data_IF_894905992256
#
_entry.id   IF_894905992256
#
_cell.length_a   1.000
_cell.length_b   1.000
_cell.length_c   1.000
_cell.angle_alpha   90.00
_cell.angle_beta   90.00
_cell.angle_gamma   90.00
#
_symmetry.space_group_name_H-M   'P 1'
#
loop_
_entity.id
_entity.type
_entity.pdbx_description
1 polymer ?
#
# COMPACT_ATOMS: atom_id res chain seq x y z
N UNK A 1 18.39 -19.66 23.42
CA UNK A 1 17.51 -18.80 22.79
C UNK A 1 17.23 -18.83 21.54
N UNK A 2 16.72 -19.05 20.39
CA UNK A 2 16.73 -18.86 19.35
C UNK A 2 16.87 -17.12 18.88
N UNK A 3 17.38 -16.48 18.35
CA UNK A 3 17.93 -15.02 18.14
C UNK A 3 16.37 -14.46 16.84
N UNK A 4 15.66 -13.52 17.26
CA UNK A 4 15.21 -13.18 16.52
C UNK A 4 15.79 -12.26 15.91
N UNK A 5 15.28 -12.40 14.28
CA UNK A 5 15.62 -11.24 13.08
C UNK A 5 14.77 -11.29 12.17
N UNK A 6 15.17 -10.00 11.64
CA UNK A 6 14.36 -8.94 10.47
C UNK A 6 15.41 -8.52 9.33
N UNK A 7 15.02 -8.79 8.14
CA UNK A 7 15.49 -8.70 7.09
C UNK A 7 14.51 -8.02 6.41
N UNK A 8 14.78 -6.91 5.66
CA UNK A 8 14.12 -6.17 5.25
C UNK A 8 14.76 -4.94 3.99
N UNK A 9 14.08 -4.73 3.09
CA UNK A 9 14.23 -3.98 1.67
C UNK A 9 12.80 -2.71 1.63
N UNK A 10 13.16 -1.65 1.71
CA UNK A 10 12.26 -0.64 1.36
C UNK A 10 12.31 0.66 0.38
N UNK A 11 11.17 1.27 -0.02
CA UNK A 11 11.19 2.29 -1.02
C UNK A 11 12.41 3.66 -1.15
N UNK A 12 13.29 3.37 0.54
CA UNK A 12 13.98 4.57 0.79
C UNK A 12 15.24 3.97 0.08
N UNK A 13 15.86 2.17 0.06
CA UNK A 13 16.58 1.63 -0.19
C UNK A 13 16.71 1.30 -2.10
N UNK A 14 16.11 1.52 -2.59
CA UNK A 14 15.83 1.57 -3.87
C UNK A 14 14.53 2.07 -4.91
N UNK A 15 14.26 2.22 -6.45
CA UNK A 15 13.07 3.06 -6.72
C UNK A 15 11.89 2.24 -6.48
N UNK A 16 11.43 3.72 -5.99
CA UNK A 16 9.48 2.31 -5.60
C UNK A 16 8.95 1.49 -6.60
N UNK A 17 9.18 1.76 -7.67
CA UNK A 17 8.71 0.90 -9.21
C UNK A 17 9.51 -0.18 -8.89
N UNK A 18 10.75 -0.40 -9.20
CA UNK A 18 11.57 -1.81 -8.23
C UNK A 18 11.30 -2.10 -7.83
N UNK A 19 10.78 -1.96 -6.43
CA UNK A 19 10.06 -1.96 -5.35
C UNK A 19 8.93 -2.93 -5.33
N UNK A 20 7.91 -2.23 -6.40
CA UNK A 20 6.42 -2.70 -6.45
C UNK A 20 7.06 -3.92 -7.49
N UNK A 21 7.68 -4.08 -8.10
CA UNK A 21 7.74 -5.64 -8.87
C UNK A 21 8.26 -6.38 -8.58
N UNK A 22 9.34 -6.05 -7.32
CA UNK A 22 9.85 -7.26 -6.01
C UNK A 22 9.36 -7.54 -5.65
N UNK A 23 8.35 -6.90 -5.27
CA UNK A 23 7.76 -7.48 -4.00
C UNK A 23 6.33 -8.40 -4.72
N UNK A 24 5.57 -8.07 -5.66
CA UNK A 24 4.75 -8.62 -6.88
C UNK A 24 5.24 -10.23 -7.00
N UNK A 25 6.75 -10.28 -7.18
CA UNK A 25 7.29 -11.67 -7.07
C UNK A 25 7.25 -12.41 -5.85
N UNK A 26 7.48 -11.42 -4.40
CA UNK A 26 7.56 -12.55 -3.04
C UNK A 26 6.14 -12.89 -2.43
N UNK A 27 5.11 -11.95 -2.95
CA UNK A 27 3.51 -12.06 -2.48
C UNK A 27 2.82 -13.64 -2.24
N UNK A 28 3.54 -14.39 -3.98
CA UNK A 28 3.08 -15.73 -3.90
C UNK A 28 3.54 -16.68 -2.80
N UNK A 29 4.62 -16.22 -2.47
CA UNK A 29 5.23 -17.56 -1.10
C UNK A 29 5.15 -16.90 0.27
N UNK A 30 3.91 -15.93 0.58
CA UNK A 30 4.03 -15.57 1.67
C UNK A 30 2.92 -16.91 2.32
N UNK A 31 2.75 -17.70 2.31
CA UNK A 31 1.44 -19.14 2.58
C UNK A 31 3.20 -20.05 3.30
N UNK A 32 4.17 -20.12 2.61
CA UNK A 32 5.44 -21.26 2.59
C UNK A 32 5.83 -20.41 3.44
N UNK A 33 5.90 -19.41 3.61
CA UNK A 33 7.06 -18.51 5.14
C UNK A 33 6.04 -18.67 6.27
N UNK A 34 4.94 -18.25 6.15
CA UNK A 34 4.10 -18.53 7.36
C UNK A 34 4.14 -19.77 8.13
N UNK A 35 4.29 -20.86 7.26
CA UNK A 35 4.46 -22.42 8.00
C UNK A 35 5.58 -22.29 8.37
N UNK A 36 6.33 -21.98 7.51
CA UNK A 36 8.15 -21.71 8.39
C UNK A 36 7.93 -20.99 9.76
N UNK A 37 7.07 -20.30 9.79
CA UNK A 37 7.25 -19.42 11.14
C UNK A 37 7.71 -18.09 11.00
N UNK A 38 7.85 -17.75 9.78
CA UNK A 38 7.80 -16.54 9.20
C UNK A 38 7.25 -15.57 9.10
N UNK A 39 7.27 -14.44 9.15
CA UNK A 39 6.11 -13.48 8.93
C UNK A 39 7.05 -12.44 7.27
N UNK A 40 6.04 -12.32 6.58
CA UNK A 40 6.32 -11.44 5.59
C UNK A 40 5.16 -10.66 5.02
N UNK A 41 5.89 -9.13 5.18
CA UNK A 41 5.44 -7.88 5.08
C UNK A 41 5.82 -7.41 3.50
N UNK A 42 4.97 -7.87 2.47
CA UNK A 42 5.10 -7.59 1.14
C UNK A 42 4.20 -6.40 0.46
N UNK A 43 4.23 -4.88 0.40
CA UNK A 43 3.26 -3.91 0.25
C UNK A 43 3.86 -3.30 -1.65
N UNK A 44 3.57 -2.68 -1.90
CA UNK A 44 4.34 -1.79 -3.43
C UNK A 44 6.00 -0.97 -2.92
N UNK A 45 6.26 -0.99 -1.60
CA UNK A 45 7.26 -0.30 -1.36
C UNK A 45 7.98 -0.88 0.03
N UNK A 46 7.65 -1.65 0.14
CA UNK A 46 8.81 -2.82 0.88
C UNK A 46 8.45 -4.03 0.95
N UNK A 47 9.63 -5.34 1.13
CA UNK A 47 9.44 -6.41 1.19
C UNK A 47 10.18 -6.92 2.55
N UNK A 48 9.68 -6.92 4.01
CA UNK A 48 10.34 -7.59 5.01
C UNK A 48 9.81 -9.17 5.96
N UNK A 49 10.73 -9.66 5.73
CA UNK A 49 10.64 -10.92 6.84
C UNK A 49 11.11 -10.85 8.30
N UNK A 50 10.51 -11.26 8.81
CA UNK A 50 11.32 -11.59 10.59
C UNK A 50 10.16 -13.18 11.15
N UNK A 51 11.64 -13.26 11.96
CA UNK A 51 11.47 -14.62 12.23
C UNK A 51 12.82 -14.96 12.86
N UNK A 52 12.30 -16.33 13.45
CA UNK A 52 13.83 -17.00 14.26
C UNK A 52 14.89 -16.77 13.12
N UNK A 53 16.25 -16.63 13.53
CA UNK A 53 17.44 -16.37 12.74
C UNK A 53 17.64 -17.56 12.05
N UNK A 54 17.31 -18.62 12.32
CA UNK A 54 17.54 -20.60 11.80
C UNK A 54 16.44 -20.34 10.82
N UNK A 55 15.19 -20.13 10.80
CA UNK A 55 14.14 -20.23 10.13
C UNK A 55 14.77 -18.67 8.84
N UNK A 56 15.64 -18.07 9.00
CA UNK A 56 15.47 -17.02 8.18
C UNK A 56 17.28 -17.23 7.31
N UNK A 57 18.16 -18.70 7.90
CA UNK A 57 19.19 -18.79 6.62
C UNK A 57 19.02 -18.67 5.68
N UNK A 58 18.40 -19.62 4.84
CA UNK A 58 17.95 -20.07 3.63
C UNK A 58 17.33 -18.84 2.58
N UNK A 59 16.79 -17.47 3.42
CA UNK A 59 15.87 -16.66 3.10
C UNK A 59 16.80 -15.69 2.21
N UNK A 60 17.71 -14.95 3.02
CA UNK A 60 19.05 -14.07 2.40
C UNK A 60 19.04 -14.41 0.80
N UNK A 61 19.37 -15.24 0.64
CA UNK A 61 20.20 -16.11 -0.72
C UNK A 61 18.50 -16.05 -1.87
N UNK A 62 17.87 -16.42 -1.37
CA UNK A 62 16.14 -16.60 -1.83
C UNK A 62 15.65 -15.36 -2.12
N UNK A 63 14.84 -14.78 -1.32
CA UNK A 63 14.17 -13.60 -1.65
C UNK A 63 14.83 -12.63 -1.46
N UNK A 64 16.26 -11.94 -0.97
CA UNK A 64 16.91 -10.96 -0.94
C UNK A 64 18.41 -11.10 -2.09
N UNK A 65 18.15 -12.03 -2.96
CA UNK A 65 19.37 -12.31 -3.82
C UNK A 65 19.44 -10.78 -4.79
N UNK A 66 18.38 -10.17 -5.07
CA UNK A 66 18.30 -8.90 -6.18
C UNK A 66 19.01 -7.17 -5.56
N UNK A 67 18.43 -7.78 -4.23
CA UNK A 67 19.03 -6.02 -3.41
C UNK A 67 19.46 -6.38 -2.05
N UNK A 68 20.67 -5.20 -2.00
CA UNK A 68 20.99 -5.34 -0.44
C UNK A 68 19.58 -5.32 0.77
N UNK A 69 19.93 -6.03 1.86
CA UNK A 69 19.23 -6.06 2.54
C UNK A 69 19.84 -5.25 3.64
N UNK A 70 18.19 -4.53 4.83
CA UNK A 70 19.18 -4.36 5.80
C UNK A 70 18.63 -5.57 7.18
N UNK A 71 19.58 -5.54 8.44
CA UNK A 71 19.13 -6.46 9.46
C UNK A 71 18.48 -6.08 10.74
N UNK A 72 17.78 -6.53 11.08
CA UNK A 72 16.91 -5.85 12.66
C UNK A 72 17.40 -7.18 13.62
N UNK A 73 18.19 -6.67 14.49
CA UNK A 73 18.51 -8.47 15.24
C UNK A 73 17.57 -7.65 16.71
N UNK A 74 17.02 -8.80 17.32
CA UNK A 74 16.68 -8.58 18.37
C UNK A 74 14.82 -8.48 18.63
N UNK A 75 14.11 -8.89 19.48
CA UNK A 75 12.98 -8.47 19.85
C UNK A 75 12.31 -7.43 19.46
N UNK A 76 13.14 -6.11 20.51
CA UNK A 76 12.53 -4.77 21.10
C UNK A 76 13.09 -4.19 19.95
N UNK A 77 13.81 -4.29 18.87
CA UNK A 77 14.30 -3.65 17.62
C UNK A 77 13.14 -4.14 16.33
N UNK A 78 12.61 -5.21 16.43
CA UNK A 78 11.75 -5.45 15.44
C UNK A 78 10.49 -5.34 16.39
N UNK A 79 10.05 -5.35 17.50
CA UNK A 79 8.97 -4.78 17.46
C UNK A 79 8.55 -3.38 17.33
N UNK A 80 9.49 -2.35 17.59
CA UNK A 80 9.96 -0.62 17.57
C UNK A 80 9.98 -0.75 15.68
N UNK A 81 10.50 -1.70 15.24
CA UNK A 81 10.13 -1.27 13.30
C UNK A 81 8.92 -1.55 12.80
N UNK A 82 8.08 -2.38 13.40
CA UNK A 82 7.02 -2.94 13.40
C UNK A 82 6.12 -2.14 13.78
N UNK A 83 6.01 -1.66 14.62
CA UNK A 83 4.98 -0.51 15.42
C UNK A 83 5.29 0.90 14.37
N UNK A 84 6.31 1.01 14.24
CA UNK A 84 6.61 2.45 13.10
C UNK A 84 6.02 2.29 11.92
N UNK A 85 6.02 1.08 11.61
CA UNK A 85 5.05 0.30 10.36
C UNK A 85 3.74 0.80 10.44
N UNK A 86 3.24 -0.25 11.43
CA UNK A 86 2.06 0.25 11.95
C UNK A 86 1.12 1.80 12.12
N UNK A 87 1.95 2.16 12.16
CA UNK A 87 1.56 3.88 12.60
C UNK A 87 1.76 4.64 11.40
N UNK A 88 2.40 4.15 10.28
CA UNK A 88 2.39 4.44 8.87
C UNK A 88 3.69 5.82 8.89
N UNK A 89 4.44 5.98 10.02
CA UNK A 89 6.12 6.41 10.11
C UNK A 89 6.67 6.06 9.02
N UNK A 90 6.56 4.88 8.34
CA UNK A 90 7.32 4.31 7.61
C UNK A 90 7.31 3.95 6.27
N UNK A 91 5.65 4.87 5.85
CA UNK A 91 4.95 4.97 4.89
C UNK A 91 5.77 6.07 3.95
N UNK A 92 5.67 5.93 2.26
CA UNK A 92 6.03 6.82 1.63
C UNK A 92 4.69 8.19 1.79
N UNK A 93 3.76 7.95 1.67
CA UNK A 93 2.46 8.46 1.81
C UNK A 93 2.69 8.88 3.68
N UNK A 94 3.20 9.64 4.52
CA UNK A 94 3.39 9.49 6.10
C UNK A 94 1.83 9.73 6.55
N UNK A 95 1.75 8.50 7.57
CA UNK A 95 0.80 8.24 8.54
C UNK A 95 -0.41 8.37 7.23
N UNK A 96 -0.78 7.43 6.67
CA UNK A 96 -1.61 6.85 5.15
C UNK A 96 -2.18 5.61 6.44
N UNK A 97 -3.52 5.56 5.46
CA UNK A 97 -4.30 4.28 6.32
C UNK A 97 -4.48 3.24 6.01
N UNK A 98 -3.82 2.47 4.92
CA UNK A 98 -3.56 0.68 4.50
C UNK A 98 -3.01 0.24 5.01
N UNK A 99 -1.82 0.75 5.64
CA UNK A 99 -0.67 -0.15 5.97
C UNK A 99 -1.30 -0.61 7.35
N UNK A 100 -1.89 -0.49 8.16
CA UNK A 100 -2.62 -1.42 9.49
C UNK A 100 -3.31 -2.69 8.92
N UNK A 101 -4.51 -1.97 7.99
CA UNK A 101 -4.72 -3.38 7.07
C UNK A 101 -4.02 -4.41 6.14
N UNK A 102 -2.92 -4.12 6.00
CA UNK A 102 -2.04 -4.98 5.39
C UNK A 102 -1.48 -5.84 6.55
N UNK A 103 -0.84 -5.20 7.30
CA UNK A 103 -0.64 -5.90 8.63
C UNK A 103 -1.23 -7.08 9.15
N UNK A 104 -2.50 -6.50 9.11
CA UNK A 104 -3.63 -7.13 9.67
C UNK A 104 -3.82 -8.46 8.92
N UNK A 105 -3.52 -8.31 8.08
CA UNK A 105 -3.41 -9.52 6.71
C UNK A 105 -2.40 -10.33 6.93
N UNK A 106 -1.26 -9.64 7.35
CA UNK A 106 0.12 -10.67 7.44
C UNK A 106 -0.04 -11.37 8.74
N UNK A 107 -0.47 -10.61 9.61
CA UNK A 107 -1.02 -11.70 10.91
C UNK A 107 -1.90 -13.29 11.17
N UNK A 108 -3.00 -12.93 10.09
CA UNK A 108 -4.09 -13.79 9.43
C UNK A 108 -3.51 -15.14 9.31
N UNK A 109 -2.18 -15.35 8.27
CA UNK A 109 -1.43 -16.01 7.54
C UNK A 109 -0.22 -17.00 8.86
N UNK A 110 -0.26 -16.04 10.20
CA UNK A 110 0.88 -16.77 11.22
C UNK A 110 -0.24 -17.28 11.94
N UNK A 111 0.85 -18.72 12.68
CA UNK A 111 0.64 -19.62 13.66
C UNK A 111 0.66 -18.82 14.85
N UNK A 112 -1.06 -18.82 15.98
CA UNK A 112 -0.92 -17.54 17.37
C UNK A 112 0.25 -18.00 18.03
N UNK A 113 0.97 -19.20 18.14
CA UNK A 113 1.79 -19.21 19.32
C UNK A 113 3.31 -19.05 19.03
N UNK A 114 3.25 -18.95 17.69
CA UNK A 114 4.91 -18.27 17.27
C UNK A 114 5.45 -16.96 18.00
N UNK A 115 6.61 -16.71 18.21
CA UNK A 115 6.84 -14.98 18.96
C UNK A 115 6.69 -14.22 18.41
N UNK A 116 6.73 -14.50 17.05
CA UNK A 116 6.83 -13.32 16.20
C UNK A 116 5.47 -12.96 15.83
N UNK A 117 4.49 -13.76 16.08
CA UNK A 117 3.12 -13.44 15.77
C UNK A 117 2.55 -12.32 17.35
N UNK A 118 3.47 -12.47 18.47
CA UNK A 118 2.66 -12.07 19.39
C UNK A 118 3.27 -10.40 19.17
N UNK A 119 4.52 -10.26 18.89
CA UNK A 119 5.70 -8.96 18.93
C UNK A 119 4.88 -8.57 17.56
N UNK A 120 4.38 -8.98 16.10
CA UNK A 120 3.30 -7.88 15.39
C UNK A 120 2.20 -7.87 16.05
N UNK A 121 1.49 -8.35 16.68
CA UNK A 121 0.21 -8.30 17.16
C UNK A 121 0.44 -6.75 18.55
N UNK A 122 1.07 -6.96 19.15
CA UNK A 122 1.43 -5.84 20.10
C UNK A 122 1.74 -4.33 19.77
N UNK A 123 2.74 -4.89 18.07
CA UNK A 123 3.37 -3.81 17.50
C UNK A 123 2.30 -2.49 16.99
N UNK A 124 1.35 -3.62 16.59
CA UNK A 124 0.08 -2.55 15.97
C UNK A 124 -0.63 -2.50 17.12
N UNK A 125 -0.87 -2.43 17.79
CA UNK A 125 -1.43 -1.91 19.07
C UNK A 125 -0.80 -0.62 19.53
N UNK A 126 0.15 -0.83 19.78
CA UNK A 126 0.95 0.59 20.19
C UNK A 126 1.43 1.37 19.10
N UNK A 127 1.47 0.59 18.18
CA UNK A 127 2.01 2.22 16.86
C UNK A 127 0.50 2.01 16.69
N UNK A 128 -0.67 2.07 16.38
CA UNK A 128 -2.25 2.68 16.80
C UNK A 128 -2.02 3.53 17.86
N UNK A 129 -1.69 3.11 18.82
CA UNK A 129 -2.20 4.09 19.59
C UNK A 129 -1.49 5.59 19.89
N UNK A 130 -0.14 5.43 19.87
CA UNK A 130 0.81 6.26 19.46
C UNK A 130 0.30 6.96 18.14
N UNK A 131 -0.24 6.54 17.50
CA UNK A 131 -0.71 7.28 15.97
C UNK A 131 -1.90 8.14 16.20
N UNK A 132 -2.82 7.53 17.31
CA UNK A 132 -4.27 8.35 17.79
C UNK A 132 -3.45 9.91 18.63
N UNK A 133 -2.71 9.64 18.96
CA UNK A 133 -2.32 10.16 20.36
C UNK A 133 -1.51 11.64 19.61
N UNK A 134 -0.69 11.30 18.81
CA UNK A 134 -0.10 12.23 17.87
C UNK A 134 -0.78 13.01 16.62
N UNK A 135 -2.32 12.28 16.85
CA UNK A 135 -2.92 12.34 15.43
C UNK A 135 -2.22 12.77 13.93
N UNK A 136 -1.67 11.44 14.32
CA UNK A 136 -0.48 11.35 12.67
C UNK A 136 -1.06 10.47 11.54
N UNK A 137 -2.10 11.56 11.37
CA UNK A 137 -2.97 10.87 9.78
C UNK A 137 -2.95 11.58 9.01
N UNK A 138 -2.60 11.35 7.31
CA UNK A 138 -2.10 11.90 6.70
C UNK A 138 -3.24 13.14 6.08
N UNK A 139 -3.16 14.28 6.06
CA UNK A 139 -4.43 15.39 6.03
C UNK A 139 -4.71 15.28 4.52
N UNK A 140 -4.38 14.75 3.93
CA UNK A 140 -4.73 13.98 2.24
C UNK A 140 -4.29 12.98 1.94
N UNK A 141 -5.08 12.22 0.78
CA UNK A 141 -4.12 10.78 0.63
C UNK A 141 -4.84 10.84 -1.03
N UNK A 142 -4.11 9.34 -1.39
CA UNK A 142 -4.07 9.16 -2.90
C UNK A 142 -5.35 9.92 -3.59
N UNK A 143 -6.59 10.21 -2.98
CA UNK A 143 -8.07 10.72 -3.74
C UNK A 143 -7.83 12.27 -3.64
N UNK A 144 -7.00 12.76 -2.80
CA UNK A 144 -7.01 13.86 -3.17
C UNK A 144 -6.01 14.83 -4.38
N UNK A 145 -4.61 14.08 -3.86
CA UNK A 145 -3.89 13.64 -4.78
C UNK A 145 -4.14 13.53 -6.65
N UNK A 146 -5.02 12.22 -6.92
CA UNK A 146 -6.14 12.43 -7.89
C UNK A 146 -6.99 13.83 -8.21
N UNK A 147 -7.48 14.30 -7.19
CA UNK A 147 -8.31 15.56 -7.77
C UNK A 147 -7.33 16.60 -8.24
N UNK A 148 -6.40 16.88 -7.20
CA UNK A 148 -5.36 18.09 -7.78
C UNK A 148 -4.56 17.73 -9.13
N UNK A 149 -3.95 16.40 -9.35
CA UNK A 149 -3.51 16.47 -11.21
C UNK A 149 -4.84 16.30 -11.61
N UNK A 150 -6.31 16.20 -11.21
CA UNK A 150 -7.44 16.01 -12.45
C UNK A 150 -7.66 17.94 -12.93
N UNK A 151 -7.46 18.47 -11.35
CA UNK A 151 -7.83 20.18 -11.46
C UNK A 151 -6.60 20.70 -12.55
N UNK A 152 -5.88 20.52 -12.46
CA UNK A 152 -4.74 21.30 -13.05
C UNK A 152 -4.12 20.59 -14.71
N UNK A 153 -5.59 20.15 -15.13
CA UNK A 153 -5.49 19.10 -16.36
C UNK A 153 -6.87 19.85 -17.00
N UNK A 154 -7.63 20.60 -16.46
CA UNK A 154 -8.87 21.38 -16.48
C UNK A 154 -8.80 22.94 -16.50
N UNK A 155 -9.07 24.00 -17.75
CA UNK A 155 -9.10 25.26 -17.42
C UNK A 155 -9.92 25.35 -16.55
N UNK A 156 -10.13 26.96 -15.61
CA UNK A 156 -10.85 27.58 -14.40
C UNK A 156 -12.14 27.84 -15.36
N UNK A 157 -13.19 26.78 -14.85
CA UNK A 157 -14.53 26.64 -15.66
C UNK A 157 -15.20 25.83 -16.73
N UNK A 158 -14.06 25.00 -17.07
CA UNK A 158 -13.91 23.92 -17.80
C UNK A 158 -14.85 22.43 -16.98
N UNK A 159 -15.54 21.79 -17.05
CA UNK A 159 -16.59 20.93 -16.47
C UNK A 159 -15.72 19.61 -17.38
N UNK A 160 -14.96 18.60 -16.40
CA UNK A 160 -15.13 17.46 -17.06
C UNK A 160 -16.17 16.85 -17.00
N UNK A 161 -16.07 15.88 -18.37
CA UNK A 161 -17.03 14.59 -18.93
C UNK A 161 -17.84 13.51 -18.12
N UNK A 162 -16.39 12.58 -18.26
CA UNK A 162 -16.81 11.55 -17.95
C UNK A 162 -15.08 10.96 -16.76
N UNK A 163 -15.65 10.32 -15.70
CA UNK A 163 -14.59 9.79 -14.65
C UNK A 163 -14.76 8.03 -15.33
N UNK A 164 -13.77 7.57 -15.63
CA UNK A 164 -13.81 6.39 -15.92
C UNK A 164 -12.74 5.58 -14.57
N UNK A 165 -13.50 4.89 -13.47
CA UNK A 165 -12.93 4.13 -12.62
C UNK A 165 -12.28 2.87 -12.82
N UNK A 166 -10.97 2.45 -13.42
CA UNK A 166 -10.38 0.90 -13.96
C UNK A 166 -10.20 0.47 -12.81
N UNK A 167 -10.92 -0.68 -12.21
CA UNK A 167 -10.87 -1.27 -11.16
C UNK A 167 -11.69 -0.58 -9.43
N UNK A 168 -11.71 -2.09 -8.73
CA UNK A 168 -13.18 -1.39 -7.58
C UNK A 168 -12.25 -2.25 -6.42
N UNK A 169 -11.02 -2.43 -6.17
CA UNK A 169 -10.36 -2.67 -5.20
C UNK A 169 -10.66 -2.07 -3.87
N UNK A 170 -9.70 -1.72 -2.78
CA UNK A 170 -9.25 -0.99 -1.67
C UNK A 170 -9.65 0.16 -2.02
N UNK A 171 -8.77 0.95 -2.92
CA UNK A 171 -8.61 2.26 -3.36
C UNK A 171 -9.37 2.56 -4.23
N UNK A 172 -9.51 1.95 -5.32
CA UNK A 172 -10.94 2.43 -6.12
C UNK A 172 -11.91 2.65 -5.76
N UNK A 173 -12.45 1.47 -4.45
CA UNK A 173 -13.52 1.88 -4.05
C UNK A 173 -13.85 3.13 -2.89
N UNK A 174 -12.61 3.62 -2.32
CA UNK A 174 -12.36 4.66 -1.94
C UNK A 174 -12.62 5.84 -2.63
N UNK A 175 -11.67 6.10 -3.67
CA UNK A 175 -12.17 7.37 -4.47
C UNK A 175 -13.50 7.27 -5.41
N UNK A 176 -13.96 6.11 -5.40
CA UNK A 176 -15.42 5.90 -5.73
C UNK A 176 -16.74 7.07 -4.81
N UNK A 177 -15.98 6.57 -3.65
CA UNK A 177 -16.57 7.20 -2.36
C UNK A 177 -16.61 8.68 -2.07
N UNK A 178 -15.18 8.90 -2.37
CA UNK A 178 -14.58 10.54 -2.33
C UNK A 178 -15.26 11.79 -3.34
N UNK A 179 -15.46 12.71 -3.32
CA UNK A 179 -15.55 13.70 -4.48
C UNK A 179 -15.35 13.70 -5.36
N UNK A 180 -14.38 13.02 -6.12
CA UNK A 180 -13.86 12.76 -6.66
C UNK A 180 -14.55 13.02 -8.39
N UNK A 181 -15.84 12.12 -7.86
CA UNK A 181 -17.01 11.56 -9.31
C UNK A 181 -17.46 13.04 -9.63
N UNK A 182 -17.97 13.85 -7.99
CA UNK A 182 -18.94 14.99 -8.20
C UNK A 182 -18.48 15.97 -9.51
N UNK A 183 -17.06 16.43 -9.57
CA UNK A 183 -16.93 17.46 -10.44
C UNK A 183 -17.08 16.48 -11.85
N UNK A 184 -17.72 15.51 -12.25
CA UNK A 184 -17.53 14.89 -13.88
C UNK A 184 -19.43 14.97 -13.56
N UNK A 185 -19.77 15.26 -15.26
CA UNK A 185 -21.53 14.97 -15.16
C UNK A 185 -21.47 13.46 -15.58
N UNK A 186 -20.73 12.51 -15.43
CA UNK A 186 -20.67 11.11 -15.18
C UNK A 186 -19.71 10.18 -14.44
N UNK A 187 -20.17 8.97 -13.63
CA UNK A 187 -18.97 8.31 -13.52
C UNK A 187 -18.93 7.10 -14.06
N UNK A 188 -18.25 6.37 -14.66
CA UNK A 188 -18.12 5.22 -14.76
C UNK A 188 -16.87 3.89 -14.28
N UNK A 189 -17.62 2.92 -13.46
CA UNK A 189 -16.73 2.14 -12.77
C UNK A 189 -16.48 1.10 -13.97
N UNK A 190 -15.21 0.99 -14.20
CA UNK A 190 -14.59 -0.65 -14.75
C UNK A 190 -14.32 -1.41 -14.45
N UNK A 191 -14.90 -2.79 -14.12
CA UNK A 191 -14.64 -3.77 -13.59
C UNK A 191 -14.24 -5.05 -14.40
N UNK A 192 -13.50 -6.36 -14.51
CA UNK A 192 -13.71 -8.23 -14.55
C UNK A 192 -14.74 -8.13 -14.63
N UNK A 193 -15.89 -7.84 -13.75
CA UNK A 193 -16.93 -8.85 -13.04
C UNK A 193 -17.92 -7.35 -12.78
N UNK A 194 -18.83 -6.98 -13.77
CA UNK A 194 -20.05 -6.11 -13.56
C UNK A 194 -20.89 -6.27 -12.70
N UNK A 195 -21.18 -7.81 -12.55
CA UNK A 195 -22.26 -8.37 -11.61
C UNK A 195 -22.32 -8.27 -9.92
N UNK A 196 -20.78 -8.68 -9.57
CA UNK A 196 -20.71 -8.89 -8.70
C UNK A 196 -20.11 -7.83 -7.71
N UNK A 197 -19.52 -6.87 -8.56
CA UNK A 197 -19.55 -5.28 -8.31
C UNK A 197 -20.77 -4.40 -7.88
N UNK A 198 -21.84 -4.39 -8.91
CA UNK A 198 -23.11 -4.15 -8.73
C UNK A 198 -23.55 -4.37 -7.35
N UNK A 199 -23.38 -5.86 -6.71
CA UNK A 199 -24.19 -6.45 -5.70
C UNK A 199 -23.84 -5.74 -4.50
N UNK A 200 -22.35 -5.39 -4.38
CA UNK A 200 -21.27 -4.73 -3.47
C UNK A 200 -21.72 -3.59 -3.46
N UNK A 201 -22.13 -2.66 -4.43
CA UNK A 201 -22.58 -1.30 -4.33
C UNK A 201 -23.97 -1.25 -4.22
N UNK A 202 -24.51 -1.82 -4.16
CA UNK A 202 -25.95 -1.53 -3.67
C UNK A 202 -26.06 -1.43 -1.93
N UNK A 203 -25.30 -1.58 -0.77
CA UNK A 203 -25.28 -0.89 0.33
C UNK A 203 -24.61 0.43 0.01
N UNK A 204 -23.95 1.40 -0.88
CA UNK A 204 -23.90 2.87 -1.21
C UNK A 204 -25.07 3.37 -2.72
N UNK A 205 -26.04 3.48 -1.71
CA UNK A 205 -27.28 4.27 -2.19
C UNK A 205 -27.38 5.35 -3.31
N UNK A 206 -26.01 5.63 -2.53
CA UNK A 206 -26.13 7.40 -3.52
C UNK A 206 -25.34 7.81 -3.90
N UNK A 207 -24.07 6.75 -4.67
CA UNK A 207 -23.86 6.94 -6.15
C UNK A 207 -24.21 6.16 -7.07
N UNK A 208 -24.89 7.11 -8.21
CA UNK A 208 -25.03 6.54 -9.33
C UNK A 208 -23.78 6.52 -10.85
N UNK A 209 -23.36 5.12 -10.06
CA UNK A 209 -22.16 4.65 -11.54
C UNK A 209 -22.74 3.68 -12.42
N UNK A 210 -22.54 3.98 -13.69
CA UNK A 210 -22.13 3.14 -14.71
C UNK A 210 -21.56 1.97 -14.28
N UNK A 211 -21.75 0.78 -14.91
CA UNK A 211 -20.37 0.01 -14.61
C UNK A 211 -20.50 -0.94 -15.99
N UNK A 212 -19.28 -1.11 -16.72
CA UNK A 212 -18.62 -2.13 -17.71
C UNK A 212 -17.24 -2.27 -17.41
N UNK A 213 -17.28 -3.24 -18.48
CA UNK A 213 -16.08 -4.05 -19.06
C UNK A 213 -15.19 -3.09 -19.47
N UNK A 214 -13.36 -3.36 -19.36
CA UNK A 214 -12.33 -2.56 -20.01
C UNK A 214 -12.87 -2.93 -21.52
N UNK A 215 -13.02 -3.93 -22.02
CA UNK A 215 -13.54 -4.17 -23.43
C UNK A 215 -14.17 -3.22 -24.21
N UNK A 216 -15.31 -2.56 -23.39
CA UNK A 216 -16.35 -1.48 -23.98
C UNK A 216 -16.28 -0.21 -23.61
N UNK A 217 -14.74 0.10 -22.64
CA UNK A 217 -14.29 1.48 -23.01
C UNK A 217 -14.36 1.95 -24.23
N UNK A 218 -14.27 2.84 -24.83
CA UNK A 218 -13.63 3.82 -26.03
C UNK A 218 -14.33 3.42 -27.23
N UNK A 219 -15.31 3.02 -27.24
CA UNK A 219 -16.70 3.12 -28.39
C UNK A 219 -16.09 4.30 -29.05
N UNK A 220 -15.86 5.59 -28.83
CA UNK A 220 -15.90 6.82 -29.21
C UNK A 220 -14.43 7.67 -28.78
N UNK A 221 -13.66 8.74 -29.20
CA UNK A 221 -12.83 9.33 -28.49
C UNK A 221 -13.73 10.27 -27.54
N UNK A 222 -12.53 10.58 -26.64
CA UNK A 222 -13.81 11.10 -25.22
C UNK A 222 -12.43 12.03 -24.43
N UNK A 223 -11.65 13.25 -25.34
CA UNK A 223 -10.65 13.92 -25.00
C UNK A 223 -11.10 15.06 -23.57
N UNK A 224 -12.40 14.95 -23.41
CA UNK A 224 -12.49 15.67 -21.80
C UNK A 224 -12.86 14.75 -20.58
N UNK A 225 -12.63 13.32 -21.24
CA UNK A 225 -12.80 12.26 -19.97
C UNK A 225 -11.60 12.01 -19.53
N UNK A 226 -11.57 11.65 -17.66
CA UNK A 226 -10.30 11.13 -17.39
C UNK A 226 -10.50 9.50 -16.66
N UNK A 227 -9.26 8.76 -17.02
CA UNK A 227 -8.88 8.03 -16.47
C UNK A 227 -8.42 7.47 -15.14
N UNK A 228 -9.22 7.00 -14.64
CA UNK A 228 -7.98 6.58 -13.20
C UNK A 228 -8.12 5.15 -13.36
N UNK A 229 -6.46 4.47 -12.45
CA UNK A 229 -6.67 2.84 -12.92
C UNK A 229 -6.12 2.71 -11.16
N UNK A 230 -6.88 2.08 -10.87
CA UNK A 230 -6.95 1.10 -9.62
C UNK A 230 -7.32 -0.11 -9.44
N UNK A 231 -6.48 -1.16 -9.64
CA UNK A 231 -6.50 -2.07 -10.14
C UNK A 231 -5.17 -3.43 -9.39
N UNK A 232 -4.95 -4.29 -9.40
CA UNK A 232 -4.28 -5.15 -8.94
C UNK A 232 -4.09 -6.03 -9.95
N UNK A 233 -2.59 -7.18 -10.13
CA UNK A 233 -3.19 -8.67 -10.66
C UNK A 233 -3.68 -8.32 -12.23
N UNK A 234 -2.39 -7.16 -12.73
CA UNK A 234 -2.86 -6.95 -14.18
C UNK A 234 -1.97 -8.07 -15.15
N UNK A 235 -2.81 -9.01 -15.59
CA UNK A 235 -1.87 -9.61 -16.73
C UNK A 235 -1.81 -9.48 -18.17
N UNK A 236 -0.66 -10.22 -18.97
CA UNK A 236 -0.85 -9.61 -20.27
C UNK A 236 -2.06 -9.43 -21.08
N UNK A 237 -3.17 -10.32 -21.19
CA UNK A 237 -4.01 -10.01 -21.89
C UNK A 237 -4.94 -8.90 -21.14
N UNK A 238 -5.51 -8.98 -19.94
CA UNK A 238 -6.08 -7.66 -19.27
C UNK A 238 -5.19 -6.40 -20.14
N UNK A 239 -4.12 -6.28 -19.90
CA UNK A 239 -3.46 -5.29 -19.82
C UNK A 239 -3.33 -4.59 -21.65
N UNK A 240 -3.36 -5.55 -22.67
CA UNK A 240 -3.57 -5.32 -24.25
C UNK A 240 -4.77 -4.94 -24.27
N UNK A 241 -6.13 -5.74 -23.63
CA UNK A 241 -7.52 -4.60 -23.65
C UNK A 241 -7.48 -3.62 -22.83
N UNK A 242 -7.32 -3.41 -21.87
CA UNK A 242 -6.86 -2.12 -21.48
C UNK A 242 -6.19 -1.13 -22.06
N UNK A 243 -5.13 -1.18 -22.82
CA UNK A 243 -3.97 -0.53 -23.66
C UNK A 243 -4.98 -0.12 -24.92
N UNK A 244 -5.21 -0.92 -25.42
CA UNK A 244 -6.39 -0.51 -26.57
C UNK A 244 -7.68 0.12 -26.49
N UNK A 245 -8.38 -0.23 -25.39
CA UNK A 245 -9.76 0.46 -24.88
C UNK A 245 -9.24 2.03 -24.95
N UNK A 246 -8.13 2.44 -23.91
CA UNK A 246 -7.97 3.97 -23.54
C UNK A 246 -6.67 4.41 -24.77
N UNK A 247 -6.19 3.67 -25.34
CA UNK A 247 -5.54 4.68 -26.72
C UNK A 247 -6.68 4.75 -27.49
N UNK A 248 -8.01 3.97 -27.91
CA UNK A 248 -9.56 4.34 -28.54
C UNK A 248 -9.86 5.93 -28.21
N UNK A 249 -10.10 5.60 -26.71
CA UNK A 249 -10.99 6.63 -25.79
C UNK A 249 -10.14 7.86 -25.90
N UNK A 250 -8.74 8.10 -25.79
CA UNK A 250 -8.29 9.52 -25.98
C UNK A 250 -8.57 10.48 -24.82
N UNK A 251 -8.38 9.52 -23.14
CA UNK A 251 -9.04 10.47 -22.49
C UNK A 251 -8.01 12.29 -22.34
N UNK A 252 -8.37 12.70 -21.70
CA UNK A 252 -7.44 14.11 -21.63
C UNK A 252 -6.22 13.56 -20.92
N UNK A 253 -6.62 13.08 -19.46
CA UNK A 253 -5.55 12.13 -18.50
C UNK A 253 -5.54 10.89 -18.02
N UNK A 254 -4.65 10.01 -18.07
CA UNK A 254 -4.56 8.50 -17.82
C UNK A 254 -3.68 8.67 -16.32
N UNK A 255 -4.56 8.33 -14.53
CA UNK A 255 -3.98 8.50 -13.60
C UNK A 255 -3.82 6.65 -13.03
N UNK A 256 -2.32 6.55 -13.57
CA UNK A 256 -2.38 5.10 -12.72
C UNK A 256 -1.56 4.97 -11.00
N UNK A 257 -2.34 4.52 -10.49
CA UNK A 257 -2.29 3.91 -9.17
C UNK A 257 -2.14 2.57 -8.83
N UNK A 258 -1.63 1.82 -9.96
CA UNK A 258 -1.23 0.40 -9.87
C UNK A 258 -0.13 0.18 -9.18
N UNK A 259 0.14 -0.90 -8.35
CA UNK A 259 1.34 -0.66 -7.75
C UNK A 259 2.49 -1.27 -8.97
N UNK A 260 1.85 -1.86 -10.51
CA UNK A 260 2.48 -2.08 -11.23
C UNK A 260 2.12 -1.26 -12.22
N UNK A 261 2.94 -0.22 -12.91
CA UNK A 261 1.87 0.29 -13.96
C UNK A 261 1.23 -0.46 -14.86
N UNK A 262 -0.06 -0.33 -15.81
CA UNK A 262 -0.95 -0.89 -16.28
C UNK A 262 -0.88 -0.84 -17.58
N UNK A 263 0.51 0.36 -17.99
CA UNK A 263 0.40 0.15 -19.39
C UNK A 263 1.65 0.17 -19.72
N UNK A 264 2.32 -0.54 -21.41
CA UNK A 264 3.60 -0.28 -21.38
C UNK A 264 4.29 1.14 -21.58
N UNK A 265 5.68 1.10 -21.78
CA UNK A 265 5.59 2.98 -22.10
C UNK A 265 5.89 3.20 -23.17
N UNK A 266 5.53 2.15 -24.54
CA UNK A 266 5.09 2.67 -25.62
C UNK A 266 3.90 3.28 -25.82
N UNK A 267 2.90 2.27 -25.09
CA UNK A 267 1.39 3.71 -25.06
C UNK A 267 1.27 4.32 -24.22
N UNK A 268 2.13 4.46 -22.77
CA UNK A 268 2.40 5.29 -22.13
C UNK A 268 2.40 6.41 -23.10
N UNK A 269 3.42 6.45 -23.73
CA UNK A 269 3.99 8.01 -24.40
C UNK A 269 3.15 8.42 -25.12
N UNK A 270 2.24 7.71 -25.65
CA UNK A 270 0.74 8.33 -26.73
C UNK A 270 -0.25 8.75 -25.76
N UNK A 271 -0.08 8.56 -24.06
CA UNK A 271 -1.15 9.51 -23.96
C UNK A 271 -0.68 10.48 -22.61
N UNK A 272 -1.40 11.10 -21.63
CA UNK A 272 -1.08 12.24 -20.68
C UNK A 272 -1.41 10.66 -19.47
N UNK A 273 0.26 10.11 -19.51
CA UNK A 273 -0.21 9.32 -18.19
C UNK A 273 0.86 9.42 -17.04
N UNK A 274 0.24 9.56 -16.27
CA UNK A 274 0.60 9.94 -14.89
C UNK A 274 0.65 8.69 -13.88
N UNK A 275 1.85 8.32 -13.69
CA UNK A 275 1.87 6.93 -13.02
C UNK A 275 2.34 7.67 -11.44
N UNK A 276 1.85 6.79 -10.22
CA UNK A 276 2.27 6.83 -8.77
C UNK A 276 3.86 7.04 -8.42
N UNK A 277 4.36 7.03 -9.39
CA UNK A 277 6.05 7.11 -9.50
C UNK A 277 6.54 8.50 -10.14
N UNK A 278 5.64 9.39 -10.91
CA UNK A 278 6.03 10.12 -11.73
C UNK A 278 6.45 11.33 -10.55
N UNK A 279 7.49 12.52 -11.23
CA UNK A 279 7.34 13.18 -10.04
C UNK A 279 6.08 14.20 -9.90
N UNK A 280 5.38 14.84 -10.87
CA UNK A 280 4.52 15.51 -10.65
C UNK A 280 3.31 14.37 -9.00
N UNK A 281 3.13 13.39 -9.69
CA UNK A 281 2.68 12.65 -7.96
C UNK A 281 3.72 12.58 -6.54
N UNK A 282 4.57 12.46 -7.08
CA UNK A 282 5.72 12.50 -5.81
C UNK A 282 5.43 13.65 -5.08
N UNK A 283 5.68 14.98 -6.07
CA UNK A 283 5.28 16.12 -5.55
C UNK A 283 4.61 16.37 -4.32
N UNK A 284 3.11 15.75 -4.36
CA UNK A 284 1.90 16.15 -3.73
C UNK A 284 2.22 15.56 -2.08
N UNK A 285 3.29 14.25 -2.53
CA UNK A 285 3.29 12.98 -1.14
C UNK A 285 4.41 14.61 -0.47
N UNK A 286 5.48 14.63 -1.12
CA UNK A 286 6.53 15.61 -0.20
C UNK A 286 5.82 16.62 0.48
N UNK A 287 4.86 17.33 -0.14
CA UNK A 287 3.65 18.17 0.29
C UNK A 287 3.07 17.82 1.34
N UNK A 288 2.46 16.56 1.35
CA UNK A 288 2.04 16.02 2.83
C UNK A 288 2.85 15.59 3.60
N UNK A 289 3.70 15.45 3.67
CA UNK A 289 5.06 14.75 4.50
C UNK A 289 5.79 15.78 4.91
N UNK A 290 5.79 17.10 4.52
CA UNK A 290 6.38 18.39 5.14
C UNK A 290 5.32 18.55 6.34
N UNK A 291 4.11 18.75 6.08
CA UNK A 291 3.36 18.69 7.44
C UNK A 291 3.28 17.62 8.70
N UNK A 292 3.66 16.49 8.21
CA UNK A 292 3.76 15.37 9.14
C UNK A 292 5.01 15.15 9.77
N UNK A 293 6.28 15.61 9.35
CA UNK A 293 7.99 15.51 9.31
C UNK A 293 8.02 15.75 10.64
N UNK A 294 7.89 16.82 11.04
CA UNK A 294 7.88 17.20 12.54
C UNK A 294 7.18 16.05 13.67
N UNK A 295 6.36 15.78 13.60
CA UNK A 295 5.07 14.89 14.36
C UNK A 295 5.83 13.52 14.29
N UNK A 296 6.46 13.07 13.13
CA UNK A 296 7.11 11.67 12.93
C UNK A 296 8.04 11.80 14.25
N UNK A 297 9.32 12.48 14.49
CA UNK A 297 10.19 12.27 15.62
C UNK A 297 9.41 12.00 16.76
N UNK A 298 8.44 12.87 17.49
CA UNK A 298 7.72 12.79 18.24
C UNK A 298 6.74 11.10 18.44
N UNK A 299 6.59 10.91 17.44
CA UNK A 299 5.85 9.91 17.54
C UNK A 299 6.63 8.28 17.55
N UNK A 300 7.97 8.24 16.83
CA UNK A 300 8.91 6.95 16.74
C UNK A 300 9.71 7.14 18.37
N UNK A 301 9.50 8.50 19.26
CA UNK A 301 10.26 8.57 20.28
C UNK A 301 9.03 7.87 21.73
N UNK A 302 7.75 8.39 21.00
CA UNK A 302 6.29 7.65 22.25
C UNK A 302 6.25 6.10 21.87
N UNK A 303 7.00 5.43 21.13
CA UNK A 303 6.76 4.27 20.39
C UNK A 303 7.97 3.62 21.05
N UNK A 304 9.00 3.91 21.11
CA UNK A 304 10.47 3.80 22.21
C UNK A 304 10.15 3.50 23.42
N UNK A 305 9.76 4.77 23.77
CA UNK A 305 9.34 4.75 25.06
C UNK A 305 8.51 3.96 25.47
N UNK A 306 7.14 3.54 24.77
CA UNK A 306 6.14 2.64 25.12
C UNK A 306 6.54 0.91 25.31
N UNK A 307 7.00 0.58 23.96
CA UNK A 307 7.90 -0.59 24.41
C UNK A 307 9.16 -0.54 25.49
N UNK A 308 9.86 0.33 25.46
CA UNK A 308 10.72 -0.32 26.74
C UNK A 308 9.82 -0.40 27.86
N UNK A 309 8.70 0.33 28.15
CA UNK A 309 7.62 0.31 29.63
C UNK A 309 7.67 -0.95 29.76
N UNK A 310 7.24 -2.09 28.49
CA UNK A 310 6.22 -2.97 28.35
C UNK A 310 7.72 -4.25 28.98
N UNK A 311 8.99 -3.82 28.03
CA UNK A 311 10.06 -5.19 28.58
C UNK A 311 10.01 -4.69 29.92
N UNK A 312 10.02 -3.63 30.86
CA UNK A 312 10.49 -3.64 32.43
C UNK A 312 8.98 -4.13 32.81
N UNK A 313 8.10 -4.29 32.56
CA UNK A 313 6.82 -4.47 33.22
C UNK A 313 6.15 -6.38 32.68
N UNK A 314 7.80 -7.21 32.08
CA UNK A 314 7.69 -8.04 32.03
C UNK A 314 6.72 -8.68 30.68
N UNK A 315 6.09 -8.11 30.03
CA UNK A 315 4.97 -8.62 28.95
C UNK A 315 5.91 -8.85 27.49
N UNK A 316 7.21 -8.15 27.48
CA UNK A 316 8.13 -8.67 26.75
C UNK A 316 9.00 -10.02 27.40
N UNK A 317 9.18 -9.52 28.67
CA UNK A 317 9.74 -10.80 29.15
C UNK A 317 10.00 -12.16 28.90
N UNK A 318 10.58 -12.80 27.64
CA UNK A 318 10.50 -14.30 27.81
C UNK A 318 11.83 -14.28 28.70
N UNK A 319 11.07 -14.95 30.06
CA UNK A 319 11.84 -15.11 31.40
C UNK A 319 13.35 -15.94 30.97
N UNK A 320 14.35 -15.54 31.55
CA UNK A 320 15.71 -16.06 31.49
C UNK A 320 15.48 -16.95 33.22
N UNK A 321 14.67 -18.21 33.34
CA UNK A 321 14.94 -18.73 34.71
C UNK A 321 16.26 -19.48 34.57
N UNK A 322 17.29 -18.97 35.20
CA UNK A 322 18.40 -19.78 35.58
C UNK A 322 18.26 -20.87 36.64
N UNK A 323 18.89 -21.92 36.11
CA UNK A 323 18.31 -23.08 37.31
C UNK A 323 18.81 -22.85 38.97
N UNK A 324 17.83 -23.15 39.59
CA UNK A 324 18.08 -23.21 41.15
C UNK A 324 18.70 -24.55 41.45
N UNK A 325 20.04 -24.17 41.97
CA UNK A 325 20.39 -25.66 42.18
C UNK A 325 19.58 -26.19 43.63
N UNK A 326 19.05 -27.49 43.37
CA UNK A 326 19.55 -28.76 44.88
C UNK A 326 20.07 -29.60 43.99
#
# INVERSE_FOLDING_TARGET
MSELLGLYVDHQMTSPSAMAQYSAKIKPIANDLAERGVLLIATCLRVEVYGEEAALRDIDGTIFSDFPCKRVEGTVAIAQRLAEIASGARSQILGENYISSQLAKAVELLVPDLPIFRILQMAIEVGGAARERHQFVAPFNYDQIVQDIIADRFQKGELPDTLYMIGAGMLGRDLIKTAVGERFRSTVVVTRNPKRLRKRLRSLTDVAVALMRPADIGNAPEPRSVAVIATTDINDEYQAILQDALLRLEPRTVIDLSSIPALSNAAAGKLNYVTMYDSEFLRFIDENNKQLAPKMLLLCSDIEATLRAEQVDGLMAFSPNTPIQD
#
